data_IF_156690205304
#
_entry.id   IF_156690205304
#
_cell.length_a   1.000
_cell.length_b   1.000
_cell.length_c   1.000
_cell.angle_alpha   90.00
_cell.angle_beta   90.00
_cell.angle_gamma   90.00
#
_symmetry.space_group_name_H-M   'P 1'
#
loop_
_entity.id
_entity.type
_entity.pdbx_description
1 polymer ?
#
# COMPACT_ATOMS: atom_id res chain seq x y z
N UNK A 1 -29.39 -19.96 3.10
CA UNK A 1 -30.37 -18.71 3.26
C UNK A 1 -31.01 -17.75 1.97
N UNK A 2 -29.43 -16.97 2.39
CA UNK A 2 -28.75 -16.00 0.66
C UNK A 2 -29.40 -17.08 -0.31
N UNK A 3 -28.67 -17.78 -0.85
CA UNK A 3 -28.80 -18.78 -1.95
C UNK A 3 -30.16 -18.78 -2.86
N UNK A 4 -31.39 -19.40 -1.72
CA UNK A 4 -32.73 -19.29 -2.10
C UNK A 4 -33.27 -18.37 -2.41
N UNK A 5 -32.88 -17.32 -1.66
CA UNK A 5 -33.74 -15.91 -2.17
C UNK A 5 -33.03 -15.30 -3.53
N UNK A 6 -31.84 -15.27 -3.70
CA UNK A 6 -31.26 -15.00 -4.65
C UNK A 6 -31.85 -15.95 -5.71
N UNK A 7 -31.80 -17.09 -6.05
CA UNK A 7 -32.15 -18.36 -6.91
C UNK A 7 -34.05 -17.84 -7.39
N UNK A 8 -34.62 -17.93 -6.20
CA UNK A 8 -36.33 -17.56 -6.10
C UNK A 8 -36.68 -16.01 -6.93
N UNK A 9 -35.60 -15.25 -7.11
CA UNK A 9 -35.52 -13.99 -7.74
C UNK A 9 -35.05 -14.12 -9.34
N UNK A 10 -34.65 -15.28 -9.74
CA UNK A 10 -34.12 -15.38 -11.19
C UNK A 10 -32.65 -15.05 -11.04
N UNK A 11 -31.99 -15.49 -10.41
CA UNK A 11 -30.53 -14.59 -10.19
C UNK A 11 -29.74 -16.08 -10.21
N UNK A 12 -28.76 -16.09 -11.21
CA UNK A 12 -27.60 -17.15 -11.00
C UNK A 12 -26.11 -17.01 -9.49
N UNK A 13 -26.08 -17.97 -8.42
CA UNK A 13 -25.49 -17.75 -7.82
C UNK A 13 -23.96 -18.78 -8.45
N UNK A 14 -23.06 -18.24 -9.03
CA UNK A 14 -21.90 -18.21 -9.52
C UNK A 14 -20.82 -19.03 -8.79
N UNK A 15 -20.04 -18.33 -7.48
CA UNK A 15 -19.39 -18.63 -6.66
C UNK A 15 -19.96 -18.60 -5.22
N UNK A 16 -18.94 -19.24 -4.14
CA UNK A 16 -19.50 -18.77 -2.86
C UNK A 16 -18.14 -19.41 -2.19
N UNK A 17 -17.48 -18.29 -1.31
CA UNK A 17 -16.62 -18.14 -0.81
C UNK A 17 -17.01 -18.02 1.04
N UNK A 18 -17.05 -19.05 1.31
CA UNK A 18 -17.38 -19.33 2.82
C UNK A 18 -16.00 -19.06 3.59
N UNK A 19 -15.02 -18.64 3.65
CA UNK A 19 -14.26 -18.44 4.58
C UNK A 19 -14.00 -16.70 4.63
N UNK A 20 -13.98 -16.36 3.40
CA UNK A 20 -14.74 -14.68 3.13
C UNK A 20 -16.26 -14.12 3.39
N UNK A 21 -16.94 -15.33 3.30
CA UNK A 21 -18.51 -14.73 3.81
C UNK A 21 -19.02 -14.36 2.30
N UNK A 22 -18.29 -14.68 1.25
CA UNK A 22 -18.86 -13.91 -0.07
C UNK A 22 -19.84 -14.80 -0.97
N UNK A 23 -20.25 -13.96 -1.74
CA UNK A 23 -21.31 -14.95 -2.66
C UNK A 23 -21.06 -14.40 -3.94
N UNK A 24 -21.04 -14.10 -5.23
CA UNK A 24 -21.09 -13.74 -6.33
C UNK A 24 -22.10 -13.84 -7.01
N UNK A 25 -22.73 -13.01 -7.64
CA UNK A 25 -24.09 -13.18 -8.04
C UNK A 25 -24.48 -12.96 -9.43
N UNK A 26 -25.07 -13.47 -10.23
CA UNK A 26 -25.23 -12.61 -11.55
C UNK A 26 -26.92 -12.99 -12.24
N UNK A 27 -27.37 -12.01 -13.17
CA UNK A 27 -28.89 -12.22 -13.68
C UNK A 27 -28.61 -11.12 -14.23
N UNK A 28 -30.12 -10.57 -14.92
CA UNK A 28 -30.34 -9.39 -15.80
C UNK A 28 -30.77 -8.24 -14.61
N UNK A 29 -30.60 -7.35 -15.61
CA UNK A 29 -30.29 -5.78 -14.68
C UNK A 29 -31.39 -5.72 -14.07
N UNK A 30 -32.54 -5.95 -15.02
CA UNK A 30 -34.24 -5.99 -14.32
C UNK A 30 -34.10 -6.61 -13.09
N UNK A 31 -34.02 -7.60 -13.16
CA UNK A 31 -33.98 -8.64 -11.79
C UNK A 31 -33.48 -7.97 -10.60
N UNK A 32 -32.05 -8.06 -10.89
CA UNK A 32 -30.83 -8.00 -9.96
C UNK A 32 -32.20 -5.95 -9.35
N UNK A 33 -32.16 -5.14 -10.14
CA UNK A 33 -32.96 -3.98 -9.68
C UNK A 33 -33.96 -4.39 -9.16
N UNK A 34 -35.01 -5.14 -9.08
CA UNK A 34 -36.05 -5.94 -8.88
C UNK A 34 -35.87 -6.38 -7.36
N UNK A 35 -34.89 -7.24 -7.49
CA UNK A 35 -34.29 -7.79 -5.91
C UNK A 35 -33.46 -6.78 -4.99
N UNK A 36 -33.13 -5.69 -5.57
CA UNK A 36 -32.52 -4.87 -4.51
C UNK A 36 -33.27 -3.08 -4.37
N UNK A 37 -34.24 -3.59 -5.40
CA UNK A 37 -35.23 -2.21 -4.92
C UNK A 37 -34.63 -0.67 -5.82
N UNK A 38 -33.86 -0.97 -6.88
CA UNK A 38 -33.30 -0.21 -7.28
C UNK A 38 -32.99 -0.02 -8.94
N UNK A 39 -33.22 0.76 -9.60
CA UNK A 39 -32.79 0.66 -11.27
C UNK A 39 -31.13 0.76 -11.50
N UNK A 40 -30.95 0.19 -12.50
CA UNK A 40 -29.54 -0.45 -13.03
C UNK A 40 -29.15 0.33 -14.37
N UNK A 41 -28.57 1.75 -14.23
CA UNK A 41 -28.05 2.32 -15.43
C UNK A 41 -26.52 2.38 -16.01
N UNK A 42 -26.44 2.70 -17.19
CA UNK A 42 -25.21 2.78 -17.79
C UNK A 42 -25.27 4.56 -17.50
N UNK A 43 -23.70 5.08 -17.05
CA UNK A 43 -23.48 6.47 -16.53
C UNK A 43 -21.95 6.82 -17.52
N UNK A 44 -22.07 7.99 -17.38
CA UNK A 44 -20.84 8.42 -17.59
C UNK A 44 -19.97 9.01 -16.59
N UNK A 45 -18.78 8.74 -16.19
CA UNK A 45 -17.71 9.25 -15.20
C UNK A 45 -16.59 9.85 -15.58
N UNK A 46 -16.49 10.89 -15.29
CA UNK A 46 -14.81 11.26 -15.74
C UNK A 46 -14.20 11.54 -14.57
N UNK A 47 -12.97 11.16 -14.87
CA UNK A 47 -12.03 11.13 -13.69
C UNK A 47 -11.00 12.70 -13.75
N UNK A 48 -10.28 12.44 -12.85
CA UNK A 48 -9.57 13.52 -12.53
C UNK A 48 -8.70 14.31 -13.95
N UNK A 49 -8.14 13.27 -14.62
CA UNK A 49 -7.83 13.40 -16.08
C UNK A 49 -7.96 13.78 -17.59
N UNK A 50 -9.83 14.13 -16.90
CA UNK A 50 -10.57 14.00 -18.15
C UNK A 50 -10.74 13.01 -18.64
N UNK A 51 -10.59 11.84 -18.82
CA UNK A 51 -10.79 10.11 -18.99
C UNK A 51 -12.34 10.21 -19.00
N UNK A 52 -12.82 9.89 -19.77
CA UNK A 52 -14.58 9.23 -19.93
C UNK A 52 -14.55 7.99 -19.73
N UNK A 53 -14.98 7.36 -18.77
CA UNK A 53 -15.73 6.12 -18.49
C UNK A 53 -17.34 6.01 -18.41
N UNK A 54 -17.62 5.22 -19.55
CA UNK A 54 -18.74 4.27 -19.15
C UNK A 54 -19.22 3.51 -18.13
N UNK A 55 -19.97 3.26 -17.47
CA UNK A 55 -19.93 2.04 -16.28
C UNK A 55 -21.19 2.40 -15.82
N UNK A 56 -21.43 0.93 -15.25
CA UNK A 56 -23.06 0.98 -14.56
C UNK A 56 -23.12 1.60 -13.07
N UNK A 57 -23.79 2.03 -13.34
CA UNK A 57 -24.73 2.63 -12.10
C UNK A 57 -25.70 2.62 -11.35
N UNK A 58 -26.59 2.51 -10.27
CA UNK A 58 -27.88 2.52 -9.60
C UNK A 58 -28.47 3.74 -9.15
N UNK A 59 -29.38 4.12 -9.22
CA UNK A 59 -30.56 5.03 -8.51
C UNK A 59 -31.31 4.81 -7.10
N UNK A 60 -31.32 5.81 -6.04
CA UNK A 60 -31.47 5.74 -4.86
C UNK A 60 -30.63 4.68 -4.00
N UNK A 61 -31.59 4.01 -3.24
CA UNK A 61 -30.68 3.50 -1.75
C UNK A 61 -31.11 2.30 -2.10
N UNK A 62 -29.97 0.93 -1.86
CA UNK A 62 -30.24 -0.32 -1.90
C UNK A 62 -31.17 -0.84 -0.95
N UNK A 63 -32.06 -1.80 -0.86
CA UNK A 63 -32.62 -2.28 -0.70
C UNK A 63 -32.30 -4.34 -0.47
N UNK A 64 -32.81 -4.87 0.62
CA UNK A 64 -32.58 -6.16 0.41
C UNK A 64 -33.98 -7.04 0.96
N UNK A 65 -34.55 -7.74 0.35
CA UNK A 65 -35.66 -8.86 1.40
C UNK A 65 -35.82 -8.60 2.39
N UNK A 66 -36.83 -8.50 3.49
CA UNK A 66 -36.98 -9.10 4.89
C UNK A 66 -36.06 -10.72 4.86
N UNK A 67 -36.03 -11.41 4.57
CA UNK A 67 -35.17 -13.02 4.64
C UNK A 67 -33.97 -12.84 4.53
N UNK A 68 -33.14 -11.37 4.23
CA UNK A 68 -31.79 -11.07 4.49
C UNK A 68 -31.43 -10.10 4.93
N UNK A 69 -32.48 -9.59 5.95
CA UNK A 69 -32.04 -8.63 6.83
C UNK A 69 -31.34 -9.15 7.81
N UNK A 70 -30.26 -8.49 8.32
CA UNK A 70 -29.43 -9.05 9.60
C UNK A 70 -28.49 -9.60 8.49
N UNK A 71 -28.38 -10.63 7.73
CA UNK A 71 -27.56 -11.24 6.94
C UNK A 71 -26.40 -10.33 6.08
N UNK A 72 -26.66 -9.73 5.04
CA UNK A 72 -26.27 -8.94 4.18
C UNK A 72 -25.92 -7.70 4.78
N UNK A 73 -24.05 -7.81 4.85
CA UNK A 73 -23.63 -6.45 5.30
C UNK A 73 -23.50 -5.27 3.74
N UNK A 74 -23.06 -6.00 2.57
CA UNK A 74 -22.70 -5.34 1.13
C UNK A 74 -23.35 -5.89 0.48
N UNK A 75 -23.55 -4.69 -0.41
CA UNK A 75 -23.96 -5.39 -2.11
C UNK A 75 -22.58 -4.63 -2.86
N UNK A 76 -22.43 -4.91 -3.42
CA UNK A 76 -21.41 -4.35 -4.09
C UNK A 76 -21.18 -4.81 -6.01
N UNK A 77 -21.16 -4.11 -6.91
CA UNK A 77 -21.31 -4.46 -8.23
C UNK A 77 -22.11 -3.64 -9.00
N UNK A 78 -23.14 -3.15 -7.96
CA UNK A 78 -23.89 -2.50 -8.79
C UNK A 78 -24.05 -0.75 -8.97
N UNK A 79 -22.69 0.01 -8.49
CA UNK A 79 -21.71 0.68 -9.02
C UNK A 79 -20.58 -0.03 -9.42
N UNK A 80 -20.01 -0.04 -10.70
CA UNK A 80 -18.71 -0.12 -11.25
C UNK A 80 -17.91 0.99 -11.76
N UNK A 81 -18.53 2.37 -11.04
CA UNK A 81 -17.14 3.15 -11.18
C UNK A 81 -15.79 2.84 -10.99
N UNK A 82 -14.76 3.37 -12.14
CA UNK A 82 -13.52 3.02 -11.44
C UNK A 82 -13.37 3.94 -10.58
N UNK A 83 -12.35 2.71 -9.11
CA UNK A 83 -12.29 3.40 -7.75
C UNK A 83 -10.74 3.06 -7.69
N UNK A 84 -10.38 4.20 -6.73
CA UNK A 84 -8.48 4.26 -6.53
C UNK A 84 -8.21 4.53 -7.66
N UNK A 85 -6.36 4.82 -7.59
CA UNK A 85 -5.71 4.74 -8.22
C UNK A 85 -4.18 4.64 -7.65
N UNK A 86 -3.55 4.13 -8.55
CA UNK A 86 -2.23 3.88 -7.56
C UNK A 86 -1.37 5.16 -6.96
N UNK A 87 -0.92 5.05 -5.90
CA UNK A 87 -0.10 5.67 -5.32
C UNK A 87 1.58 5.73 -5.56
N UNK A 88 1.76 5.89 -6.83
CA UNK A 88 3.14 6.04 -7.57
C UNK A 88 3.54 7.80 -7.94
N UNK A 89 5.09 8.41 -7.60
CA UNK A 89 4.83 9.72 -8.69
C UNK A 89 6.05 9.34 -9.29
N UNK A 90 6.30 9.39 -10.28
CA UNK A 90 7.01 9.53 -11.19
C UNK A 90 8.54 10.76 -10.71
N UNK A 91 9.75 11.13 -11.42
CA UNK A 91 10.53 12.08 -11.02
C UNK A 91 9.77 13.11 -12.23
N UNK A 92 9.82 14.69 -11.14
CA UNK A 92 9.57 15.45 -12.51
C UNK A 92 10.91 15.47 -14.02
N UNK A 93 10.35 15.98 -14.98
CA UNK A 93 11.49 16.11 -15.82
C UNK A 93 12.12 17.61 -15.56
N UNK A 94 13.77 17.73 -15.37
CA UNK A 94 14.03 18.80 -15.25
C UNK A 94 14.66 18.83 -13.73
N UNK A 95 14.22 18.10 -13.44
CA UNK A 95 14.66 17.96 -11.29
C UNK A 95 16.40 17.61 -11.17
N UNK A 96 17.39 18.92 -10.80
CA UNK A 96 18.05 18.32 -10.68
C UNK A 96 18.84 17.41 -9.26
N UNK A 97 19.22 16.47 -9.45
CA UNK A 97 19.44 14.88 -8.44
C UNK A 97 20.23 15.95 -7.42
N UNK A 98 19.98 15.36 -5.99
CA UNK A 98 20.98 16.10 -4.95
C UNK A 98 22.17 15.34 -4.96
N UNK A 99 23.53 15.76 -4.45
CA UNK A 99 24.46 14.71 -5.11
C UNK A 99 24.95 13.88 -3.98
N UNK A 100 25.88 12.30 -3.97
CA UNK A 100 26.48 11.63 -3.35
C UNK A 100 27.71 12.32 -4.09
N UNK A 101 28.55 12.02 -2.73
CA UNK A 101 30.03 12.50 -2.67
C UNK A 101 30.57 10.90 -2.97
N UNK A 102 31.10 10.64 -4.17
CA UNK A 102 32.19 9.42 -4.11
C UNK A 102 33.11 9.09 -3.07
N UNK A 103 33.25 8.25 -2.77
CA UNK A 103 34.04 7.82 -1.44
C UNK A 103 35.34 7.51 -2.43
N UNK A 104 36.26 8.20 -3.27
CA UNK A 104 37.41 7.71 -3.90
C UNK A 104 38.54 8.48 -3.44
N UNK A 105 39.79 8.23 -2.75
CA UNK A 105 41.03 8.60 -2.84
C UNK A 105 41.41 9.45 -3.57
N UNK A 106 42.15 10.38 -3.10
CA UNK A 106 43.14 11.26 -3.78
C UNK A 106 42.72 11.70 -4.94
N UNK A 107 42.44 12.89 -5.67
CA UNK A 107 42.96 13.65 -6.79
C UNK A 107 41.69 13.58 -8.21
N UNK A 108 41.52 14.81 -7.79
CA UNK A 108 40.81 15.28 -9.23
C UNK A 108 39.71 14.28 -9.63
N UNK A 109 38.93 13.32 -9.65
CA UNK A 109 37.93 13.25 -10.70
C UNK A 109 37.15 14.66 -10.85
N UNK A 110 37.20 14.74 -12.47
CA UNK A 110 35.44 15.34 -12.91
C UNK A 110 34.33 14.65 -12.95
N UNK A 111 33.77 15.05 -11.61
CA UNK A 111 32.32 14.40 -11.28
C UNK A 111 30.94 14.45 -12.57
N UNK A 112 30.88 13.49 -13.18
CA UNK A 112 29.57 12.71 -14.14
C UNK A 112 28.61 12.54 -12.48
N UNK A 113 27.58 13.48 -13.00
CA UNK A 113 26.61 13.82 -12.32
C UNK A 113 25.77 12.62 -12.38
N UNK A 114 25.33 11.98 -11.51
CA UNK A 114 25.01 10.72 -11.56
C UNK A 114 23.34 10.80 -10.96
N UNK A 115 21.90 10.79 -11.18
CA UNK A 115 21.39 10.99 -10.26
C UNK A 115 20.88 9.91 -9.23
N UNK A 116 20.70 10.68 -7.93
CA UNK A 116 20.70 10.07 -6.67
C UNK A 116 19.24 9.33 -6.76
N UNK A 117 19.66 8.36 -7.00
CA UNK A 117 18.17 7.22 -7.24
C UNK A 117 18.67 6.25 -6.35
N UNK A 118 18.11 5.43 -5.66
CA UNK A 118 18.78 4.34 -4.35
C UNK A 118 18.17 2.55 -5.21
N UNK A 119 18.98 1.90 -4.98
CA UNK A 119 18.27 0.73 -5.57
C UNK A 119 17.65 0.08 -3.83
N UNK A 120 16.88 -0.63 -4.16
CA UNK A 120 16.37 -1.41 -2.76
C UNK A 120 17.15 -1.82 -2.09
N UNK A 121 17.81 -2.98 -2.46
CA UNK A 121 19.50 -3.03 -1.01
C UNK A 121 19.75 -1.92 -0.57
N UNK A 122 20.09 -0.99 -1.35
CA UNK A 122 20.83 0.50 -0.74
C UNK A 122 19.85 0.97 0.31
N UNK A 123 18.84 0.78 0.20
CA UNK A 123 17.54 1.25 0.99
C UNK A 123 17.69 0.23 2.00
N UNK A 124 17.69 -0.77 2.48
CA UNK A 124 17.73 -2.24 3.35
C UNK A 124 19.12 -1.94 3.74
N UNK A 125 20.11 -1.31 3.54
CA UNK A 125 21.48 -1.16 4.25
C UNK A 125 21.38 0.08 5.25
N UNK A 126 20.53 0.89 4.61
CA UNK A 126 20.35 2.22 5.44
C UNK A 126 19.13 2.88 6.88
N UNK A 127 18.02 1.16 6.12
CA UNK A 127 16.67 0.65 7.13
C UNK A 127 17.40 -0.67 8.36
N UNK A 128 18.58 -0.87 8.00
CA UNK A 128 19.41 -2.00 8.65
C UNK A 128 18.67 -3.13 8.79
N UNK A 129 17.93 -3.52 7.26
CA UNK A 129 16.84 -4.66 7.61
C UNK A 129 17.78 -5.96 7.96
N UNK A 130 17.30 -6.83 8.30
CA UNK A 130 17.75 -7.64 9.58
C UNK A 130 18.68 -8.60 8.66
N UNK A 131 20.16 -9.04 8.75
CA UNK A 131 20.87 -9.66 8.36
C UNK A 131 20.85 -11.06 8.56
N UNK A 132 21.61 -11.90 7.37
CA UNK A 132 21.00 -13.06 6.93
C UNK A 132 19.49 -13.86 6.62
N UNK A 133 18.67 -12.61 6.68
CA UNK A 133 17.03 -12.86 6.01
C UNK A 133 17.17 -12.44 4.45
N UNK A 134 16.03 -13.28 4.10
CA UNK A 134 15.91 -12.71 2.18
C UNK A 134 14.28 -12.87 2.40
N UNK A 135 13.58 -13.14 3.05
CA UNK A 135 12.25 -13.57 3.07
C UNK A 135 11.33 -14.96 2.34
N UNK A 136 12.62 -15.73 2.50
CA UNK A 136 12.66 -17.51 2.29
C UNK A 136 11.68 -17.97 3.46
N UNK A 137 10.66 -19.00 2.90
CA UNK A 137 9.57 -19.71 3.79
C UNK A 137 8.36 -18.37 4.00
N UNK A 138 8.61 -17.46 3.34
CA UNK A 138 7.05 -16.43 3.35
C UNK A 138 6.81 -16.51 1.87
N UNK A 139 5.86 -16.17 1.64
CA UNK A 139 4.60 -15.96 0.39
C UNK A 139 3.95 -14.16 0.99
N UNK A 140 4.22 -13.62 -0.04
CA UNK A 140 4.31 -11.97 -0.13
C UNK A 140 2.88 -12.03 -1.24
N UNK A 141 1.71 -11.61 -1.18
CA UNK A 141 0.65 -10.39 -1.73
C UNK A 141 0.58 -9.16 -1.88
N UNK A 142 0.37 -8.95 -3.28
CA UNK A 142 0.67 -7.72 -4.26
C UNK A 142 -1.49 -7.96 -4.88
N UNK A 143 -1.76 -6.60 -4.26
CA UNK A 143 -3.27 -6.74 -5.41
C UNK A 143 -3.47 -4.78 -6.08
N UNK A 144 -3.13 -5.34 -7.45
CA UNK A 144 -3.22 -4.52 -8.46
C UNK A 144 -4.41 -4.27 -8.81
N UNK A 145 -5.10 -3.30 -9.49
CA UNK A 145 -6.22 -2.51 -9.97
C UNK A 145 -6.64 -2.43 -11.70
N UNK A 146 -4.83 -2.78 -11.85
CA UNK A 146 -4.79 -2.76 -13.24
C UNK A 146 -3.67 -2.54 -13.67
N UNK A 147 -3.49 -2.30 -15.12
CA UNK A 147 -1.92 -2.68 -15.65
C UNK A 147 -0.84 -3.97 -15.82
N UNK A 148 0.23 -3.89 -15.30
CA UNK A 148 1.12 -5.53 -15.50
C UNK A 148 2.34 -4.91 -15.13
N UNK A 149 3.29 -5.82 -15.23
CA UNK A 149 4.91 -6.86 -15.14
C UNK A 149 5.21 -7.45 -16.06
N UNK A 150 6.33 -7.16 -16.79
CA UNK A 150 7.21 -8.14 -17.93
C UNK A 150 7.91 -8.90 -17.46
N UNK A 151 8.28 -10.06 -17.82
CA UNK A 151 9.10 -10.97 -17.26
C UNK A 151 10.15 -10.49 -17.64
N UNK A 152 10.85 -10.50 -18.97
CA UNK A 152 12.06 -10.16 -19.36
C UNK A 152 12.66 -9.00 -18.99
N UNK A 153 11.46 -8.01 -18.38
CA UNK A 153 11.74 -6.82 -17.97
C UNK A 153 12.38 -6.56 -16.36
N UNK A 154 11.52 -8.03 -15.89
CA UNK A 154 12.24 -7.97 -13.88
C UNK A 154 13.32 -9.25 -14.30
N UNK A 155 13.43 -9.94 -15.04
CA UNK A 155 15.11 -10.47 -15.26
C UNK A 155 16.13 -9.56 -15.40
N UNK A 156 16.12 -8.57 -16.24
CA UNK A 156 16.72 -7.70 -16.51
C UNK A 156 17.00 -6.92 -15.06
N UNK A 157 16.40 -6.46 -14.52
CA UNK A 157 16.01 -5.41 -12.66
C UNK A 157 16.46 -6.43 -12.46
N UNK A 158 16.24 -7.25 -11.90
CA UNK A 158 17.50 -8.25 -10.83
C UNK A 158 18.68 -8.53 -11.48
N UNK A 159 18.82 -8.43 -12.88
CA UNK A 159 20.36 -8.99 -13.59
C UNK A 159 21.37 -7.81 -13.25
N UNK A 160 20.65 -6.73 -13.47
CA UNK A 160 21.17 -5.20 -13.11
C UNK A 160 21.69 -5.08 -11.65
N UNK A 161 20.84 -5.61 -10.49
CA UNK A 161 20.87 -5.68 -9.04
C UNK A 161 21.93 -6.86 -8.88
N UNK A 162 22.42 -7.69 -9.65
CA UNK A 162 23.09 -8.84 -8.92
C UNK A 162 22.47 -10.17 -8.30
N UNK A 163 21.37 -9.92 -8.09
CA UNK A 163 20.37 -11.27 -7.32
C UNK A 163 19.50 -11.65 -8.02
N UNK A 164 19.06 -12.82 -7.44
CA UNK A 164 18.56 -13.28 -8.26
C UNK A 164 16.76 -12.92 -8.17
N UNK A 165 15.87 -12.86 -9.14
CA UNK A 165 14.52 -12.88 -8.98
C UNK A 165 13.68 -13.63 -8.08
N UNK A 166 12.87 -13.46 -7.02
CA UNK A 166 12.08 -14.33 -6.40
C UNK A 166 10.87 -15.21 -7.68
N UNK A 167 10.78 -16.03 -7.18
CA UNK A 167 8.98 -17.02 -7.97
C UNK A 167 7.98 -15.88 -7.84
N UNK A 168 7.50 -15.53 -9.12
CA UNK A 168 6.31 -14.60 -9.25
C UNK A 168 5.05 -15.56 -9.75
N UNK A 169 4.13 -15.36 -8.98
CA UNK A 169 2.45 -15.73 -10.03
C UNK A 169 1.64 -14.95 -9.82
N UNK A 170 0.55 -14.91 -10.92
CA UNK A 170 -0.12 -13.86 -11.21
C UNK A 170 -1.76 -14.44 -10.79
N UNK A 171 -3.01 -13.63 -10.10
CA UNK A 171 -3.71 -14.56 -10.27
C UNK A 171 -4.74 -13.52 -10.36
N UNK A 172 -5.97 -13.80 -11.50
CA UNK A 172 -6.84 -13.14 -12.08
C UNK A 172 -8.26 -12.94 -10.94
N UNK A 173 -8.79 -12.23 -10.72
CA UNK A 173 -9.96 -11.60 -10.61
C UNK A 173 -10.69 -11.20 -11.15
N UNK A 174 -11.94 -11.96 -11.13
CA UNK A 174 -13.50 -11.39 -12.61
C UNK A 174 -12.88 -10.97 -13.38
N UNK A 175 -11.73 -11.51 -14.28
CA UNK A 175 -11.22 -11.79 -15.29
C UNK A 175 -10.58 -10.65 -15.97
N UNK A 176 -9.63 -9.54 -14.60
CA UNK A 176 -8.60 -9.00 -14.84
C UNK A 176 -7.14 -9.93 -14.98
N UNK A 177 -6.21 -9.18 -15.48
CA UNK A 177 -5.04 -10.12 -15.45
C UNK A 177 -4.09 -9.23 -15.35
N UNK A 178 -2.23 -9.55 -15.22
CA UNK A 178 -1.30 -9.25 -15.66
C UNK A 178 -1.35 -8.36 -17.44
N UNK A 179 -1.49 -7.14 -17.25
CA UNK A 179 -1.82 -7.19 -18.77
C UNK A 179 -0.54 -5.50 -19.23
N UNK A 180 0.64 -5.83 -19.29
CA UNK A 180 1.09 -4.81 -19.48
C UNK A 180 1.06 -4.31 -20.95
N UNK A 181 1.52 -2.91 -20.64
CA UNK A 181 1.47 -2.09 -22.12
C UNK A 181 -0.08 -1.13 -22.44
N UNK A 182 -0.47 -0.98 -21.17
CA UNK A 182 -2.07 -0.64 -21.52
C UNK A 182 -2.17 1.31 -20.63
N UNK A 183 -1.92 1.06 -19.30
CA UNK A 183 -1.53 2.30 -18.54
C UNK A 183 -0.06 2.79 -18.38
N UNK A 184 0.56 3.57 -18.69
CA UNK A 184 1.90 3.99 -17.82
C UNK A 184 2.08 3.90 -16.39
N UNK A 185 1.26 4.87 -15.60
CA UNK A 185 1.07 4.73 -14.38
C UNK A 185 0.52 3.28 -13.66
N UNK A 186 -0.52 2.46 -14.65
CA UNK A 186 -0.46 1.79 -13.70
C UNK A 186 0.37 0.40 -14.17
N UNK A 187 1.01 0.41 -15.02
CA UNK A 187 2.48 -0.79 -15.54
C UNK A 187 3.53 -0.14 -14.71
N UNK A 188 3.44 0.81 -14.33
CA UNK A 188 4.61 1.70 -13.50
C UNK A 188 4.29 1.23 -11.61
N UNK A 189 3.24 1.16 -11.37
CA UNK A 189 2.52 0.73 -10.27
C UNK A 189 3.12 -0.60 -9.96
N UNK A 190 2.77 -1.32 -10.81
CA UNK A 190 2.98 -3.44 -10.85
C UNK A 190 4.11 -3.63 -10.53
N UNK A 191 5.11 -2.82 -11.60
CA UNK A 191 6.40 -3.05 -11.97
C UNK A 191 6.99 -2.05 -10.43
N UNK A 192 6.93 -1.85 -9.76
CA UNK A 192 7.50 -0.96 -8.93
C UNK A 192 7.46 -1.77 -7.75
N UNK A 193 5.75 -2.30 -7.59
CA UNK A 193 5.62 -3.13 -6.17
C UNK A 193 6.22 -4.54 -6.52
N UNK A 194 6.13 -5.15 -7.87
CA UNK A 194 6.92 -6.45 -7.59
C UNK A 194 8.67 -6.50 -8.03
N UNK A 195 9.28 -4.90 -8.64
CA UNK A 195 10.68 -4.92 -8.26
C UNK A 195 11.15 -4.72 -6.71
N UNK A 196 10.42 -3.42 -6.24
CA UNK A 196 10.98 -3.07 -4.67
C UNK A 196 10.43 -4.01 -3.73
N UNK A 197 9.54 -4.73 -3.99
CA UNK A 197 9.14 -6.42 -2.75
C UNK A 197 10.54 -7.29 -3.39
N UNK A 198 10.39 -7.82 -4.59
CA UNK A 198 11.57 -8.81 -5.03
C UNK A 198 12.82 -8.81 -4.24
N UNK A 199 13.35 -7.58 -4.65
CA UNK A 199 14.37 -6.98 -4.72
C UNK A 199 14.91 -7.20 -2.96
N UNK A 200 14.08 -6.92 -2.35
CA UNK A 200 14.11 -6.62 -0.65
C UNK A 200 13.75 -8.13 0.09
N UNK A 201 13.17 -9.10 -0.50
CA UNK A 201 12.92 -10.25 -0.15
C UNK A 201 12.36 -11.46 -1.12
N UNK A 202 13.85 -11.67 -2.34
CA UNK A 202 13.93 -12.48 -2.89
C UNK A 202 13.95 -14.29 -2.74
N UNK A 203 14.16 -14.05 -1.40
CA UNK A 203 13.51 -15.54 -0.83
C UNK A 203 12.22 -15.90 -0.83
N UNK A 204 11.17 -14.80 -0.67
CA UNK A 204 10.06 -14.92 -0.93
C UNK A 204 8.99 -15.38 -2.19
N UNK A 205 7.98 -16.33 -2.16
CA UNK A 205 6.94 -16.54 -3.00
C UNK A 205 5.81 -15.32 -3.22
N UNK A 206 6.38 -14.52 -4.44
CA UNK A 206 5.46 -13.31 -4.64
C UNK A 206 4.11 -13.51 -5.52
N UNK A 207 2.98 -13.09 -5.07
CA UNK A 207 1.42 -13.17 -5.69
C UNK A 207 0.99 -12.37 -6.00
N UNK A 208 0.60 -11.67 -7.20
CA UNK A 208 0.45 -10.61 -7.78
C UNK A 208 -1.29 -10.72 -8.23
N UNK A 209 -2.09 -10.46 -7.27
CA UNK A 209 -3.76 -10.48 -7.59
C UNK A 209 -4.04 -9.13 -8.34
N UNK A 210 -4.35 -9.64 -9.67
CA UNK A 210 -5.06 -8.21 -10.62
C UNK A 210 -6.95 -8.56 -10.14
N UNK A 211 -7.35 -7.36 -10.02
CA UNK A 211 -8.72 -6.88 -10.11
C UNK A 211 -9.50 -5.62 -10.38
N UNK A 212 -10.58 -6.04 -11.41
CA UNK A 212 -10.67 -4.63 -11.69
C UNK A 212 -10.65 -3.37 -10.66
N UNK A 213 -10.35 -2.66 -10.82
CA UNK A 213 -10.26 -0.74 -10.15
C UNK A 213 -11.79 -0.15 -9.49
N UNK A 214 -12.28 -1.09 -8.74
CA UNK A 214 -13.66 -0.52 -8.35
C UNK A 214 -13.64 -0.95 -6.97
N UNK A 215 -14.72 -0.42 -6.24
CA UNK A 215 -15.03 -1.09 -4.83
C UNK A 215 -15.08 -2.53 -4.58
N UNK A 216 -16.12 -3.31 -5.28
CA UNK A 216 -16.17 -5.27 -5.66
C UNK A 216 -14.66 -5.44 -5.80
N UNK A 217 -13.63 -4.73 -6.62
CA UNK A 217 -12.49 -5.40 -6.67
C UNK A 217 -11.88 -5.42 -6.38
N UNK A 218 -11.67 -4.24 -5.10
CA UNK A 218 -10.59 -4.57 -3.71
C UNK A 218 -11.46 -5.48 -2.83
N UNK A 219 -12.39 -5.69 -2.42
CA UNK A 219 -12.86 -6.31 -1.92
C UNK A 219 -12.59 -7.71 -2.21
N UNK A 220 -12.84 -7.87 -3.26
CA UNK A 220 -12.73 -9.93 -4.59
C UNK A 220 -10.74 -9.82 -3.94
N UNK A 221 -10.24 -9.06 -4.74
CA UNK A 221 -8.54 -9.09 -4.64
C UNK A 221 -7.98 -9.34 -2.92
N UNK A 222 -8.58 -8.42 -2.06
CA UNK A 222 -7.81 -8.33 -1.06
C UNK A 222 -8.50 -9.87 0.18
N UNK A 223 -9.91 -9.95 0.02
CA UNK A 223 -10.49 -11.53 -0.06
C UNK A 223 -10.05 -12.63 -0.42
N UNK A 224 -9.84 -13.18 -1.86
CA UNK A 224 -9.04 -13.87 -2.36
C UNK A 224 -7.53 -14.19 -1.46
N UNK A 225 -6.60 -13.20 -1.41
CA UNK A 225 -5.10 -13.01 -1.26
C UNK A 225 -4.99 -13.67 0.61
N UNK A 226 -6.16 -13.16 1.31
CA UNK A 226 -6.33 -13.50 2.67
C UNK A 226 -6.66 -14.60 2.82
N UNK A 227 -7.46 -15.18 1.89
CA UNK A 227 -8.29 -16.52 2.05
C UNK A 227 -7.54 -17.60 1.36
N UNK A 228 -6.16 -17.19 0.73
CA UNK A 228 -5.58 -18.17 -0.15
C UNK A 228 -4.50 -19.25 0.25
N UNK A 229 -4.36 -20.31 -0.22
CA UNK A 229 -3.71 -21.34 0.05
C UNK A 229 -2.53 -21.36 -0.77
N UNK A 230 -1.00 -21.26 -0.18
CA UNK A 230 -0.91 -20.88 1.40
C UNK A 230 -1.27 -19.74 1.75
N UNK A 231 -1.72 -19.61 3.12
CA UNK A 231 -1.91 -18.15 3.56
C UNK A 231 -0.92 -16.80 3.33
N UNK A 232 -0.84 -15.71 2.43
CA UNK A 232 0.27 -14.88 2.75
C UNK A 232 0.49 -14.30 3.88
N UNK A 233 1.86 -14.26 4.28
CA UNK A 233 2.47 -13.70 5.47
C UNK A 233 2.52 -12.26 5.45
N UNK A 234 2.78 -11.87 4.30
CA UNK A 234 2.34 -9.84 4.19
C UNK A 234 1.22 -10.12 2.91
N UNK A 235 0.70 -8.58 2.61
CA UNK A 235 -0.17 -8.25 2.12
C UNK A 235 0.41 -6.95 2.04
N UNK A 236 0.63 -6.28 0.90
CA UNK A 236 1.12 -4.93 0.00
C UNK A 236 -0.33 -4.52 -0.57
N UNK A 237 -0.93 -3.34 -0.05
CA UNK A 237 -1.70 -2.57 -1.19
C UNK A 237 -1.22 -1.17 -1.23
N UNK A 238 -1.12 -0.88 -2.74
CA UNK A 238 -0.41 0.66 -3.13
C UNK A 238 -1.44 1.62 -3.99
N UNK A 239 -2.42 0.78 -3.80
CA UNK A 239 -3.75 1.61 -4.74
C UNK A 239 -4.88 2.05 -3.32
N UNK A 240 -5.38 3.50 -3.52
CA UNK A 240 -6.55 4.01 -2.93
C UNK A 240 -7.37 4.90 -3.30
N UNK A 241 -7.96 5.55 -2.66
CA UNK A 241 -8.73 6.62 -2.94
C UNK A 241 -9.27 7.52 -1.46
N UNK A 242 -9.42 8.63 -1.51
CA UNK A 242 -10.03 9.61 -0.44
C UNK A 242 -11.05 8.87 0.29
N UNK A 243 -10.93 8.75 2.23
CA UNK A 243 -12.24 8.08 2.35
C UNK A 243 -13.72 8.38 2.16
N UNK A 244 -13.97 9.69 2.40
CA UNK A 244 -14.87 9.91 1.73
C UNK A 244 -15.51 9.48 0.17
N UNK A 245 -14.60 9.17 -0.55
CA UNK A 245 -15.33 8.60 -2.22
C UNK A 245 -15.58 7.23 -2.07
N UNK A 246 -15.78 6.80 -0.72
CA UNK A 246 -16.03 4.95 -0.04
C UNK A 246 -17.49 5.34 0.43
N UNK A 247 -17.98 4.21 -0.25
CA UNK A 247 -19.31 4.12 0.86
C UNK A 247 -19.70 3.11 1.85
N UNK A 248 -20.33 3.32 2.94
CA UNK A 248 -20.15 2.83 4.01
C UNK A 248 -20.43 1.16 3.84
N UNK A 249 -20.92 0.30 2.96
CA UNK A 249 -21.10 -0.74 2.24
C UNK A 249 -19.92 -1.66 2.24
N UNK A 250 -18.93 -0.39 0.88
CA UNK A 250 -17.87 -0.79 0.62
C UNK A 250 -16.49 -0.69 1.69
N UNK A 251 -16.39 0.29 2.54
CA UNK A 251 -15.59 0.05 3.61
C UNK A 251 -16.23 -0.74 4.50
N UNK A 252 -16.76 -1.19 4.90
CA UNK A 252 -17.83 -2.46 6.06
C UNK A 252 -17.15 -3.73 5.61
N UNK A 253 -17.32 -3.78 4.31
CA UNK A 253 -16.76 -5.50 3.54
C UNK A 253 -15.67 -5.16 3.27
N UNK A 254 -14.56 -4.17 3.44
CA UNK A 254 -13.46 -4.15 2.97
C UNK A 254 -12.68 -4.45 4.02
N UNK A 255 -12.98 -3.82 5.01
CA UNK A 255 -12.60 -3.59 6.81
C UNK A 255 -12.90 -5.59 7.39
N UNK A 256 -13.97 -6.17 7.12
CA UNK A 256 -14.20 -7.58 7.40
C UNK A 256 -12.75 -8.25 6.74
N UNK A 257 -12.94 -7.72 5.77
CA UNK A 257 -11.48 -8.73 4.96
C UNK A 257 -10.34 -8.31 5.48
N UNK A 258 -9.88 -7.02 6.06
CA UNK A 258 -8.72 -6.59 6.23
C UNK A 258 -8.78 -7.06 8.13
N UNK A 259 -9.57 -7.39 8.51
CA UNK A 259 -10.08 -8.11 10.28
C UNK A 259 -9.72 -9.55 10.01
N UNK A 260 -9.95 -10.32 8.72
CA UNK A 260 -9.78 -11.55 8.18
C UNK A 260 -8.24 -11.69 8.26
N UNK A 261 -7.64 -10.93 7.71
CA UNK A 261 -6.14 -10.33 7.55
C UNK A 261 -5.54 -10.45 8.70
N UNK A 262 -6.16 -9.67 9.75
CA UNK A 262 -5.28 -9.35 11.00
C UNK A 262 -5.51 -10.63 11.74
N UNK A 263 -6.70 -11.74 11.78
CA UNK A 263 -6.68 -12.95 12.14
C UNK A 263 -6.38 -13.86 12.41
N UNK A 264 -5.77 -14.08 10.44
CA UNK A 264 -5.36 -15.22 10.05
C UNK A 264 -3.54 -14.97 10.14
N UNK A 265 -3.39 -13.78 11.05
CA UNK A 265 -1.89 -13.58 11.26
C UNK A 265 -0.84 -12.86 9.76
N UNK A 266 -1.61 -12.28 8.93
CA UNK A 266 -0.83 -11.45 7.55
C UNK A 266 -1.12 -9.96 8.81
N UNK A 267 0.36 -9.56 8.00
CA UNK A 267 0.43 -8.07 7.86
C UNK A 267 -0.10 -7.53 7.09
N UNK A 268 -0.58 -7.02 7.16
CA UNK A 268 -1.41 -5.83 5.43
C UNK A 268 -0.35 -4.43 5.51
N UNK A 269 0.36 -4.35 4.81
CA UNK A 269 1.52 -3.02 4.46
C UNK A 269 0.23 -2.00 3.45
N UNK A 270 -0.26 -0.69 3.70
CA UNK A 270 -0.80 -0.49 2.66
C UNK A 270 -0.36 1.25 2.82
N UNK A 271 0.13 1.91 1.27
CA UNK A 271 -0.02 3.67 0.95
C UNK A 271 -0.71 4.04 1.55
N UNK A 272 -0.18 5.65 2.05
CA UNK A 272 -0.81 6.59 2.78
C UNK A 272 -1.59 7.53 2.36
N UNK A 273 -0.57 7.71 0.89
CA UNK A 273 -1.57 8.37 -0.34
C UNK A 273 0.08 9.10 -0.53
N UNK A 274 -0.14 10.10 -1.57
CA UNK A 274 0.61 10.48 -2.32
C UNK A 274 0.45 12.30 -2.77
N UNK A 275 -0.34 12.91 -2.27
CA UNK A 275 -1.11 14.17 -2.45
C UNK A 275 -0.92 14.64 -1.10
N UNK A 276 -0.62 14.53 -0.20
CA UNK A 276 -0.51 15.53 1.15
C UNK A 276 -1.84 15.17 2.08
N UNK A 277 -1.74 16.17 2.62
CA UNK A 277 -3.35 16.19 3.90
C UNK A 277 -4.46 16.16 3.11
N UNK A 278 -4.84 16.72 1.79
CA UNK A 278 -6.10 16.49 1.22
C UNK A 278 -6.34 15.11 0.33
N UNK A 279 -5.38 14.43 0.18
CA UNK A 279 -5.46 13.23 -0.86
C UNK A 279 -5.84 13.72 -2.68
N UNK A 280 -5.98 14.94 -2.75
CA UNK A 280 -5.73 15.35 -4.05
C UNK A 280 -6.91 15.81 -3.91
N UNK A 281 -8.09 16.00 -3.46
CA UNK A 281 -9.37 16.68 -2.94
C UNK A 281 -8.84 18.02 -3.25
N UNK A 282 -10.14 18.83 -3.39
CA UNK A 282 -9.92 20.69 -3.74
C UNK A 282 -10.51 21.77 -3.00
N UNK A 283 -11.35 20.88 -1.80
CA UNK A 283 -12.33 21.39 -0.89
C UNK A 283 -11.51 21.71 0.37
N UNK A 284 -10.41 22.15 0.29
CA UNK A 284 -10.00 22.28 1.48
C UNK A 284 -9.72 21.78 2.94
N UNK A 285 -10.00 20.47 2.87
CA UNK A 285 -9.90 20.09 4.00
C UNK A 285 -9.28 18.77 3.89
N UNK A 286 -8.78 18.39 5.59
CA UNK A 286 -7.97 17.06 5.13
C UNK A 286 -8.41 15.86 4.91
N UNK A 287 -8.35 15.10 4.07
CA UNK A 287 -8.85 13.77 3.57
C UNK A 287 -7.93 12.42 3.78
N UNK A 288 -8.03 11.27 4.29
CA UNK A 288 -6.86 9.99 3.70
C UNK A 288 -6.85 8.94 3.06
N UNK A 289 -6.55 8.79 2.57
CA UNK A 289 -6.10 7.95 1.47
C UNK A 289 -6.80 6.36 2.20
N UNK A 290 -7.69 5.17 1.37
CA UNK A 290 -8.25 4.37 1.97
C UNK A 290 -7.93 3.18 0.62
N UNK A 291 -7.11 1.98 1.48
CA UNK A 291 -7.33 1.79 2.57
C UNK A 291 -6.23 1.60 3.65
N UNK A 292 -5.32 2.92 3.48
CA UNK A 292 -4.27 3.26 3.97
C UNK A 292 -4.26 3.55 5.26
N UNK A 293 -5.92 4.42 5.46
CA UNK A 293 -6.20 4.80 6.89
C UNK A 293 -7.52 3.58 7.93
N UNK A 294 -6.88 2.33 7.02
CA UNK A 294 -7.76 1.45 8.19
C UNK A 294 -7.22 1.23 9.35
N UNK A 295 -8.05 0.80 10.84
CA UNK A 295 -7.19 0.46 11.54
C UNK A 295 -6.43 -0.94 11.45
N UNK A 296 -7.12 -1.55 10.63
CA UNK A 296 -6.82 -3.15 10.19
C UNK A 296 -4.89 -3.53 9.30
N UNK A 297 -4.58 -2.41 8.93
CA UNK A 297 -3.57 -2.48 8.06
C UNK A 297 -2.03 -1.47 9.01
N UNK A 298 -1.34 -1.81 8.91
CA UNK A 298 0.19 -0.99 8.37
C UNK A 298 -0.20 0.23 7.71
N UNK A 299 -0.40 1.51 7.81
CA UNK A 299 0.29 2.62 6.94
C UNK A 299 1.08 3.30 6.69
N UNK A 300 1.52 3.46 5.44
CA UNK A 300 2.99 3.49 5.21
C UNK A 300 3.22 4.86 4.74
N UNK A 301 3.86 6.02 5.54
CA UNK A 301 3.98 7.32 4.91
C UNK A 301 5.20 7.46 3.92
N UNK A 302 5.49 8.65 3.63
CA UNK A 302 6.72 8.67 2.88
C UNK A 302 8.10 9.75 3.49
N UNK A 303 8.94 9.71 3.36
CA UNK A 303 10.32 10.48 3.35
C UNK A 303 11.06 10.78 2.09
N UNK A 304 11.63 11.91 2.67
CA UNK A 304 12.63 12.03 1.40
C UNK A 304 14.38 11.78 1.98
N UNK A 305 14.89 11.08 1.44
CA UNK A 305 16.00 10.42 1.67
C UNK A 305 17.52 11.13 1.13
N UNK A 306 18.50 11.87 1.82
CA UNK A 306 19.79 12.03 0.92
C UNK A 306 20.81 12.11 1.87
N UNK A 307 21.32 10.86 1.47
CA UNK A 307 22.90 10.07 1.54
C UNK A 307 23.81 10.93 0.29
N UNK A 308 25.02 11.16 1.66
CA UNK A 308 26.85 11.32 1.33
C UNK A 308 27.32 10.47 0.94
N UNK A 309 27.13 8.73 0.92
CA UNK A 309 27.56 7.68 0.81
C UNK A 309 27.86 7.29 2.61
N UNK A 310 27.43 8.10 3.67
CA UNK A 310 27.17 7.56 4.62
C UNK A 310 25.80 7.17 4.92
N UNK A 311 25.66 6.02 6.10
CA UNK A 311 24.25 5.21 6.50
C UNK A 311 24.28 5.91 8.09
N UNK A 312 24.49 6.60 8.54
CA UNK A 312 24.64 6.92 9.79
C UNK A 312 23.31 7.86 10.27
N UNK A 313 22.30 8.01 9.08
CA UNK A 313 21.31 8.64 9.39
C UNK A 313 21.39 10.21 9.40
N UNK A 314 22.52 10.73 9.05
CA UNK A 314 23.43 12.26 9.15
C UNK A 314 23.70 12.28 7.31
N UNK A 315 23.12 13.91 6.55
CA UNK A 315 23.45 14.13 5.55
C UNK A 315 24.84 15.04 5.83
N UNK A 316 26.13 15.14 5.20
CA UNK A 316 26.85 16.29 5.46
C UNK A 316 27.59 16.22 7.00
N UNK A 317 27.47 15.35 7.79
CA UNK A 317 27.44 15.25 9.04
C UNK A 317 26.70 15.63 10.25
N UNK A 318 26.20 16.37 9.61
CA UNK A 318 24.84 17.84 10.38
C UNK A 318 23.51 17.84 10.33
N UNK A 319 23.37 17.60 9.30
CA UNK A 319 21.57 17.44 8.77
C UNK A 319 21.07 16.36 8.93
N UNK A 320 19.64 16.38 9.00
CA UNK A 320 19.41 14.99 8.64
C UNK A 320 19.40 14.32 7.73
N UNK A 321 19.47 13.29 7.65
CA UNK A 321 19.78 12.30 6.21
C UNK A 321 18.42 12.38 5.64
N UNK A 322 17.30 12.21 6.40
CA UNK A 322 15.84 11.84 6.27
C UNK A 322 14.82 12.45 6.57
N UNK A 323 14.03 13.39 5.86
CA UNK A 323 13.04 14.36 6.34
C UNK A 323 11.63 14.22 5.65
N UNK A 324 11.13 14.58 6.18
CA UNK A 324 8.80 14.14 5.58
C UNK A 324 8.99 14.72 4.22
N UNK A 325 8.75 13.30 3.33
CA UNK A 325 8.32 13.67 1.40
C UNK A 325 7.38 15.03 1.50
N UNK A 326 7.95 16.45 0.91
CA UNK A 326 6.54 17.02 0.38
C UNK A 326 7.55 18.10 -0.67
N UNK A 327 6.51 17.70 -1.95
CA UNK A 327 7.11 18.69 -3.01
C UNK A 327 5.59 18.90 -3.39
N UNK A 328 4.95 19.73 -2.53
CA UNK A 328 3.53 19.67 -3.09
C UNK A 328 3.85 21.17 -4.33
N UNK A 329 4.54 22.34 -3.70
CA UNK A 329 5.02 23.42 -3.95
C UNK A 329 5.41 23.30 -5.49
N UNK A 330 6.18 22.34 -5.98
CA UNK A 330 6.77 21.81 -7.48
C UNK A 330 5.81 21.19 -7.91
N UNK A 331 4.26 20.45 -7.53
CA UNK A 331 3.59 19.59 -8.27
C UNK A 331 4.03 18.18 -8.11
N UNK A 332 5.17 18.09 -7.21
CA UNK A 332 6.26 16.19 -7.12
C UNK A 332 5.06 15.44 -5.94
N UNK A 333 3.74 15.44 -5.44
CA UNK A 333 3.32 15.50 -4.38
C UNK A 333 3.99 15.14 -2.99
N UNK A 334 3.52 14.72 -1.92
CA UNK A 334 3.93 14.71 -0.86
C UNK A 334 3.35 13.56 0.18
N UNK A 335 3.97 12.94 1.01
CA UNK A 335 2.83 11.81 2.16
C UNK A 335 1.81 12.61 2.74
N UNK A 336 0.53 11.30 2.16
CA UNK A 336 -0.56 11.58 3.05
C UNK A 336 -0.56 11.35 4.09
N UNK A 337 -1.71 11.72 5.10
CA UNK A 337 -1.40 12.03 6.39
C UNK A 337 -2.05 13.30 6.92
N UNK A 338 -2.64 12.89 8.48
CA UNK A 338 -3.56 13.22 9.37
C UNK A 338 -4.46 12.22 9.86
N UNK A 339 -5.73 12.53 10.04
CA UNK A 339 -6.73 11.78 10.92
C UNK A 339 -8.08 11.60 10.20
N UNK A 340 -8.23 10.72 10.75
CA UNK A 340 -9.64 9.54 9.66
C UNK A 340 -10.69 10.53 10.36
N UNK A 341 -11.82 10.84 9.29
CA UNK A 341 -12.65 10.76 9.47
C UNK A 341 -13.43 10.27 9.31
N UNK A 342 -13.86 8.85 8.90
CA UNK A 342 -14.19 7.61 9.25
C UNK A 342 -14.02 6.67 10.26
N UNK A 343 -12.86 6.59 10.72
CA UNK A 343 -12.64 5.31 11.76
C UNK A 343 -12.11 6.19 13.17
N UNK A 344 -12.77 5.69 14.14
CA UNK A 344 -12.17 5.88 15.25
C UNK A 344 -10.67 5.56 15.62
N UNK A 345 -10.30 6.24 16.87
CA UNK A 345 -9.23 5.98 17.26
C UNK A 345 -8.95 4.32 17.95
N UNK A 346 -7.99 3.58 17.33
CA UNK A 346 -7.75 2.19 18.05
C UNK A 346 -7.09 1.98 19.27
N UNK A 347 -6.91 1.16 20.18
CA UNK A 347 -7.00 1.42 21.47
C UNK A 347 -5.16 1.77 21.42
N UNK A 348 -4.43 0.97 20.63
CA UNK A 348 -3.44 0.93 20.85
C UNK A 348 -2.38 2.47 20.12
N UNK A 349 -3.87 3.01 19.02
CA UNK A 349 -3.18 4.97 19.16
C UNK A 349 -3.41 5.60 20.26
N UNK A 350 -4.51 5.15 21.17
CA UNK A 350 -5.24 6.33 22.26
C UNK A 350 -4.07 7.23 23.43
N UNK A 351 -2.90 5.91 23.54
CA UNK A 351 -1.56 6.95 23.91
C UNK A 351 -0.99 8.00 23.62
N UNK A 352 -1.58 8.26 22.40
CA UNK A 352 -0.96 9.15 21.46
C UNK A 352 -1.78 10.52 21.68
N UNK A 353 -3.15 10.70 22.59
CA UNK A 353 -3.96 11.62 22.48
C UNK A 353 -4.88 11.93 21.42
N UNK A 354 -4.94 10.53 20.39
CA UNK A 354 -5.67 10.29 19.32
C UNK A 354 -7.17 10.71 19.23
N UNK A 355 -7.86 11.20 19.01
CA UNK A 355 -9.15 11.69 18.91
C UNK A 355 -10.30 10.95 17.42
N UNK A 356 -9.11 10.10 16.72
CA UNK A 356 -9.65 9.64 15.25
C UNK A 356 -8.27 8.40 15.31
N UNK A 357 -8.45 8.04 14.20
CA UNK A 357 -7.31 6.83 13.73
C UNK A 357 -6.25 7.96 13.06
N UNK A 358 -5.36 7.95 13.71
CA UNK A 358 -4.00 8.63 12.70
C UNK A 358 -3.06 8.34 11.81
N UNK A 359 -2.71 8.78 10.76
CA UNK A 359 -2.25 8.08 9.63
C UNK A 359 -0.95 9.18 9.39
N UNK A 360 0.16 8.21 9.05
CA UNK A 360 0.31 6.80 8.99
C UNK A 360 0.15 6.52 10.48
N UNK A 361 1.23 5.15 10.50
CA UNK A 361 1.75 4.36 11.46
C UNK A 361 3.50 4.44 11.35
N UNK A 362 3.58 4.24 10.40
CA UNK A 362 5.20 4.47 10.12
C UNK A 362 5.31 5.16 8.79
N UNK A 363 6.53 5.53 8.11
CA UNK A 363 7.28 5.76 6.93
C UNK A 363 8.34 5.11 6.02
N UNK A 364 8.83 5.08 4.85
CA UNK A 364 10.17 5.35 4.68
C UNK A 364 9.98 5.85 3.04
N UNK A 365 11.45 5.69 1.79
CA UNK A 365 11.52 6.53 1.59
C UNK A 365 10.53 6.23 0.44
N UNK A 366 10.08 8.00 -0.56
CA UNK A 366 8.84 8.09 -1.16
C UNK A 366 9.15 8.92 -1.80
N UNK A 367 9.78 10.17 -2.11
CA UNK A 367 10.12 11.00 -2.76
C UNK A 367 10.90 10.89 -3.93
N UNK A 368 10.25 11.00 -5.16
CA UNK A 368 10.91 10.24 -6.19
C UNK A 368 11.63 11.15 -7.01
N UNK A 369 12.51 12.27 -6.55
CA UNK A 369 13.44 13.02 -6.53
C UNK A 369 14.81 12.31 -6.09
N UNK A 370 14.50 11.69 -4.83
CA UNK A 370 15.18 10.71 -4.12
C UNK A 370 15.04 9.25 -4.15
N UNK A 371 14.09 8.82 -5.12
CA UNK A 371 13.42 7.54 -5.05
C UNK A 371 14.17 6.71 -5.04
N UNK A 372 13.40 5.25 -5.89
CA UNK A 372 13.68 3.93 -5.94
C UNK A 372 13.81 3.98 -7.82
N UNK A 373 15.34 3.28 -7.96
CA UNK A 373 15.99 2.68 -9.47
C UNK A 373 15.09 1.90 -9.74
N UNK A 374 14.39 2.03 -10.81
CA UNK A 374 13.10 0.45 -11.18
C UNK A 374 13.28 0.66 -12.87
N UNK A 375 12.81 -0.77 -13.40
CA UNK A 375 12.88 -0.24 -14.71
C UNK A 375 11.47 -0.53 -15.05
N UNK A 376 10.52 0.22 -16.21
CA UNK A 376 9.29 0.54 -16.63
C UNK A 376 9.22 0.60 -17.90
N UNK A 377 8.59 -0.22 -18.59
CA UNK A 377 8.35 -0.17 -20.07
C UNK A 377 9.80 -0.47 -20.73
N UNK A 378 10.67 -1.43 -20.34
CA UNK A 378 11.82 -1.78 -20.62
C UNK A 378 13.02 -0.76 -20.35
N UNK A 379 12.62 0.62 -19.47
CA UNK A 379 13.63 1.60 -19.49
C UNK A 379 13.77 1.59 -17.63
N UNK A 380 15.24 1.71 -17.65
CA UNK A 380 15.48 2.44 -16.50
C UNK A 380 15.05 3.51 -15.77
N UNK A 381 14.23 3.85 -15.10
CA UNK A 381 13.62 4.92 -14.34
C UNK A 381 13.67 5.07 -12.43
N UNK A 382 13.45 6.68 -12.12
CA UNK A 382 12.96 7.03 -11.14
C UNK A 382 11.59 6.56 -10.59
N UNK A 383 10.87 6.29 -9.80
CA UNK A 383 10.16 6.26 -9.23
C UNK A 383 9.68 6.34 -7.59
N UNK A 384 9.01 7.07 -7.41
CA UNK A 384 8.34 6.87 -5.76
C UNK A 384 6.74 7.18 -5.60
N UNK A 385 6.54 7.71 -4.60
CA UNK A 385 5.07 7.82 -3.60
C UNK A 385 5.34 6.67 -3.02
N UNK A 386 4.27 6.61 -1.58
CA UNK A 386 3.86 5.95 -0.88
C UNK A 386 3.81 4.12 -0.75
N UNK A 387 3.30 4.09 -2.61
CA UNK A 387 3.67 3.22 -3.07
C UNK A 387 4.76 2.36 -3.20
N UNK A 388 5.90 2.76 -3.42
CA UNK A 388 7.27 2.73 -3.14
C UNK A 388 7.47 1.82 -1.58
N UNK A 389 6.92 2.71 -0.57
CA UNK A 389 7.17 2.35 0.81
C UNK A 389 6.64 1.41 1.83
N UNK A 390 5.19 1.30 0.85
CA UNK A 390 4.26 0.22 1.44
C UNK A 390 5.21 -1.47 1.29
N UNK A 391 5.41 -1.67 -0.04
CA UNK A 391 6.08 -3.28 -0.08
C UNK A 391 7.40 -3.09 0.03
N UNK A 392 8.48 -1.94 0.65
CA UNK A 392 9.65 -2.02 1.09
C UNK A 392 9.23 -2.80 3.19
N UNK A 393 8.32 -1.58 3.21
CA UNK A 393 7.86 -2.42 4.68
C UNK A 393 7.21 -4.08 4.33
N UNK A 394 6.44 -3.96 3.23
CA UNK A 394 6.29 -5.62 3.65
C UNK A 394 7.72 -6.71 3.03
N UNK A 395 8.19 -5.79 2.45
CA UNK A 395 9.49 -7.25 2.18
C UNK A 395 10.24 -7.19 3.69
N UNK A 396 10.14 -6.10 4.37
CA UNK A 396 10.69 -5.95 5.56
C UNK A 396 10.17 -7.16 6.61
N UNK A 397 8.42 -7.04 6.82
CA UNK A 397 7.53 -7.76 7.96
C UNK A 397 7.95 -9.54 7.22
N UNK A 398 8.04 -9.76 5.84
CA UNK A 398 8.57 -10.88 5.37
C UNK A 398 9.67 -11.79 6.28
N UNK A 399 10.83 -10.21 6.23
CA UNK A 399 12.45 -10.81 6.90
C UNK A 399 12.42 -11.10 8.32
N UNK A 400 11.32 -10.12 8.74
CA UNK A 400 11.14 -10.12 10.10
C UNK A 400 10.26 -11.38 10.27
N UNK A 401 9.60 -11.54 9.93
CA UNK A 401 8.49 -13.10 10.06
C UNK A 401 9.69 -14.53 9.78
N UNK A 402 10.49 -14.20 8.80
CA UNK A 402 11.50 -15.78 8.57
C UNK A 402 12.84 -15.66 9.95
N UNK A 403 12.79 -14.23 9.91
CA UNK A 403 13.76 -14.20 11.39
C UNK A 403 13.31 -14.77 12.57
N UNK A 404 12.05 -14.48 12.76
CA UNK A 404 11.00 -14.88 14.10
C UNK A 404 10.36 -16.19 13.69
N UNK A 405 10.56 -16.86 12.86
CA UNK A 405 9.91 -18.30 11.99
C UNK A 405 7.98 -18.47 12.67
N UNK A 406 7.61 -17.07 12.40
CA UNK A 406 6.11 -17.21 13.15
C UNK A 406 5.68 -15.27 11.81
N UNK A 407 4.64 -15.68 11.18
CA UNK A 407 4.00 -14.63 10.61
C UNK A 407 3.02 -12.95 12.07
N UNK A 408 3.69 -11.89 12.04
CA UNK A 408 3.63 -11.11 12.53
C UNK A 408 2.10 -10.52 13.21
N UNK A 409 1.19 -10.62 11.75
CA UNK A 409 0.26 -10.35 11.89
C UNK A 409 -0.31 -8.41 11.97
N UNK A 410 -1.32 -8.02 12.52
CA UNK A 410 -1.64 -6.59 13.33
C UNK A 410 -0.30 -6.33 13.57
N UNK A 411 0.51 -5.87 13.24
CA UNK A 411 2.09 -5.26 13.45
C UNK A 411 1.72 -3.77 14.18
N UNK A 412 0.49 -2.82 13.55
CA UNK A 412 0.97 -1.38 14.47
C UNK A 412 0.66 -1.63 16.06
N UNK A 413 -0.49 -2.62 16.50
CA UNK A 413 -0.05 -2.35 18.33
C UNK A 413 1.52 -2.92 18.97
N UNK A 414 1.56 -3.58 18.22
CA UNK A 414 3.55 -4.00 18.56
C UNK A 414 4.93 -2.82 18.62
N UNK A 415 3.98 -2.14 17.33
CA UNK A 415 4.67 -1.03 16.78
C UNK A 415 4.71 -0.29 18.25
N UNK A 416 3.65 0.44 18.19
CA UNK A 416 2.84 1.62 19.37
C UNK A 416 3.53 0.85 20.65
N UNK A 417 3.62 -0.17 21.04
CA UNK A 417 3.88 -0.52 22.32
C UNK A 417 5.62 -0.33 22.64
N UNK A 418 6.17 0.15 21.58
CA UNK A 418 7.78 0.23 21.98
C UNK A 418 7.78 1.71 23.37
N UNK A 419 8.74 1.72 23.71
CA UNK A 419 8.96 2.45 24.53
C UNK A 419 9.70 4.26 24.27
N UNK A 420 8.80 5.23 24.56
CA UNK A 420 9.25 6.28 23.87
C UNK A 420 10.60 6.78 24.51
N UNK A 421 11.32 7.18 23.62
CA UNK A 421 11.58 7.19 22.08
C UNK A 421 11.72 5.91 21.65
N UNK A 422 10.99 5.39 20.44
CA UNK A 422 10.90 4.36 19.91
C UNK A 422 12.52 3.61 19.37
N UNK A 423 13.31 3.09 20.01
CA UNK A 423 15.11 2.65 19.34
C UNK A 423 14.83 1.60 18.50
N UNK A 424 13.45 1.24 17.87
CA UNK A 424 13.28 0.64 16.71
C UNK A 424 12.81 0.97 15.89
N UNK A 425 13.14 2.29 15.52
CA UNK A 425 12.87 3.07 14.59
C UNK A 425 13.13 4.53 14.51
N UNK A 426 13.60 5.30 13.14
CA UNK A 426 13.95 6.48 13.28
C UNK A 426 13.41 7.67 13.04
N UNK A 427 12.79 8.48 14.19
CA UNK A 427 11.79 9.04 14.42
C UNK A 427 12.12 10.77 13.26
N UNK A 428 11.17 10.89 12.96
CA UNK A 428 11.67 11.89 11.83
C UNK A 428 11.07 13.00 12.05
N UNK A 429 11.36 14.55 12.27
CA UNK A 429 11.35 15.62 13.01
C UNK A 429 10.90 17.01 12.32
N UNK A 430 11.28 17.08 10.68
CA UNK A 430 11.51 17.85 9.74
C UNK A 430 11.06 17.96 8.75
N UNK A 431 10.07 18.82 8.14
CA UNK A 431 9.01 19.31 7.03
C UNK A 431 7.50 18.66 7.97
N UNK A 432 6.81 18.66 6.52
CA UNK A 432 5.23 18.50 6.90
C UNK A 432 4.47 18.20 5.50
N UNK A 433 3.42 17.98 5.54
CA UNK A 433 3.02 17.37 4.91
C UNK A 433 1.54 18.53 4.24
N UNK A 434 2.06 19.70 3.89
CA UNK A 434 1.10 20.80 3.79
C UNK A 434 -0.07 21.44 4.95
N UNK A 435 -0.12 20.26 5.92
CA UNK A 435 -0.94 21.01 7.20
C UNK A 435 -0.19 20.91 8.50
N UNK A 436 -0.08 19.72 8.51
CA UNK A 436 0.78 18.84 9.71
C UNK A 436 2.51 19.02 9.42
N UNK A 437 2.91 18.97 10.39
CA UNK A 437 4.35 19.31 10.70
C UNK A 437 4.75 17.47 11.40
N UNK A 438 6.06 17.72 11.13
CA UNK A 438 7.05 16.48 11.88
C UNK A 438 7.20 16.85 12.92
N UNK A 439 7.45 16.11 14.35
CA UNK A 439 7.60 16.44 15.85
C UNK A 439 8.13 14.93 16.53
N UNK A 440 8.43 15.80 17.55
CA UNK A 440 9.19 14.15 18.19
C UNK A 440 8.19 13.18 18.73
N UNK A 441 8.23 12.06 18.01
CA UNK A 441 7.46 10.73 18.22
C UNK A 441 6.44 10.41 17.50
N UNK A 442 5.09 9.83 17.29
CA UNK A 442 4.09 10.37 16.46
C UNK A 442 3.58 11.52 15.65
N UNK A 443 3.56 11.56 14.69
CA UNK A 443 3.25 12.86 13.91
C UNK A 443 2.33 12.19 12.81
N UNK A 444 1.60 13.17 12.04
CA UNK A 444 0.54 13.20 11.09
C UNK A 444 0.99 12.91 9.71
N UNK A 445 2.91 12.81 10.00
CA UNK A 445 2.95 13.20 8.67
C UNK A 445 3.97 11.46 8.01
N UNK A 446 5.28 11.33 8.93
CA UNK A 446 5.46 10.05 9.12
C UNK A 446 5.11 8.63 9.94
N UNK A 447 4.43 9.39 10.68
CA UNK A 447 3.81 8.13 11.95
C UNK A 447 5.15 8.30 13.38
N UNK A 448 5.43 6.91 13.41
CA UNK A 448 6.16 7.00 14.50
C UNK A 448 7.93 6.98 13.59
N UNK A 449 8.07 6.97 12.32
CA UNK A 449 9.05 7.07 11.79
C UNK A 449 9.54 5.95 10.82
N UNK A 450 10.37 5.79 10.65
CA UNK A 450 11.53 4.79 9.23
C UNK A 450 11.94 3.78 9.98
N UNK A 451 11.98 2.45 9.37
CA UNK A 451 12.21 1.10 10.03
C UNK A 451 14.35 1.03 10.43
N UNK A 452 14.49 0.74 11.59
CA UNK A 452 15.49 0.07 12.02
C UNK A 452 15.85 -1.32 12.15
N UNK A 453 15.96 -1.82 11.07
CA UNK A 453 15.12 -3.36 10.88
C UNK A 453 15.49 -4.41 11.99
N UNK A 454 17.29 -4.31 12.44
CA UNK A 454 17.53 -5.15 13.17
C UNK A 454 17.35 -5.01 14.88
N UNK A 455 17.25 -3.97 14.92
CA UNK A 455 16.88 -3.00 15.96
C UNK A 455 15.10 -3.63 16.12
N UNK A 456 14.25 -3.30 15.26
CA UNK A 456 12.65 -4.32 15.06
C UNK A 456 12.73 -5.14 15.57
N UNK A 457 13.91 -6.19 15.13
CA UNK A 457 13.54 -7.85 15.15
C UNK A 457 13.94 -8.06 17.03
N UNK A 458 15.27 -7.12 17.48
CA UNK A 458 15.33 -7.41 18.31
C UNK A 458 14.77 -7.18 19.46
N UNK A 459 13.59 -5.81 19.34
CA UNK A 459 12.49 -5.79 19.92
C UNK A 459 11.97 -6.90 20.17
N UNK A 460 11.39 -7.27 18.61
CA UNK A 460 9.92 -8.37 18.60
C UNK A 460 10.62 -9.73 19.41
N UNK A 461 11.57 -10.03 19.09
CA UNK A 461 12.19 -10.81 20.07
C UNK A 461 11.74 -10.67 21.51
N UNK A 462 12.53 -9.65 22.27
CA UNK A 462 12.05 -9.58 23.35
C UNK A 462 10.61 -9.83 23.98
N UNK A 463 10.07 -9.24 22.99
CA UNK A 463 8.30 -9.10 24.03
C UNK A 463 7.51 -10.20 23.30
N UNK A 464 7.92 -11.21 22.61
CA UNK A 464 7.40 -12.97 22.65
C UNK A 464 8.24 -13.40 24.12
N UNK A 465 9.51 -13.12 24.44
CA UNK A 465 10.13 -14.29 25.45
C UNK A 465 9.48 -13.66 26.56
N UNK A 466 8.35 -12.57 26.83
CA UNK A 466 7.81 -11.60 28.35
C UNK A 466 6.50 -12.51 27.95
N UNK A 467 5.75 -12.83 26.99
CA UNK A 467 4.37 -13.67 27.02
C UNK A 467 4.35 -14.94 27.09
N UNK A 468 3.72 -15.02 28.32
CA UNK A 468 3.52 -16.68 29.05
C UNK A 468 2.95 -17.62 27.95
#
# INVERSE_FOLDING_TARGET
>A
RVRRVVEAAGLAVEEVHEGSRRMRVSGRADAVGALLGTELSAARWTDARGRVVTHRSRSGALRVPEPLAGTVVAVLGTDTRPHGRPLLRARPAGDRAPREAAATGEGHATASVAPVAYTPPRLAEFYDFPPGTDGSGTTAALVEFGGGYDEAELRTYFDELGTKPPTIRSVSIAGAANSPGGNENEDGEVQLDVEVLGALAPGADLVVYFAPGTARGYVEAVSAAVHADPTPTVLSISWGAPENHWTGQSVAALEEALADAAALGITVCAAAGDSGYTDGEEDGHPHLDYPGSSPHVLSVGGTTLRLDGRLDGRFDGREPAETVWNALAAGGGSTGGGRSATFPPPLWQRGQGAQRRGVPDVAAVADPSTGYRVRVGGKPTTLGGTSAAAPLWAALACRLSEALDTPLGLLPPLLYALEPPPRALRDITVGGNGRYEATTGWDACTGLGTPLGAALLAHLRATRDTTP
#
